data_IF_998960966978
#
_entry.id   IF_998960966978
#
_cell.length_a   1.000
_cell.length_b   1.000
_cell.length_c   1.000
_cell.angle_alpha   90.00
_cell.angle_beta   90.00
_cell.angle_gamma   90.00
#
_symmetry.space_group_name_H-M   'P 1'
#
loop_
_entity.id
_entity.type
_entity.pdbx_description
1 polymer ?
#
# COMPACT_ATOMS: atom_id res chain seq x y z
N UNK A 1 -10.98 -17.92 7.06
CA UNK A 1 -10.00 -18.26 8.92
C UNK A 1 -9.80 -17.36 9.31
N UNK A 2 -8.64 -16.33 8.96
CA UNK A 2 -8.34 -15.10 10.18
C UNK A 2 -9.11 -14.03 9.49
N UNK A 3 -10.16 -14.21 8.60
CA UNK A 3 -11.30 -12.92 8.44
C UNK A 3 -12.83 -13.38 9.83
N UNK A 4 -12.51 -14.66 9.74
CA UNK A 4 -13.68 -15.02 11.00
C UNK A 4 -12.79 -14.94 12.33
N UNK A 5 -11.86 -15.51 12.71
CA UNK A 5 -11.19 -14.76 14.04
C UNK A 5 -11.01 -13.18 14.32
N UNK A 6 -10.61 -12.77 13.45
CA UNK A 6 -10.88 -11.01 13.38
C UNK A 6 -12.15 -10.57 13.71
N UNK A 7 -13.53 -10.87 13.25
CA UNK A 7 -14.38 -10.99 13.40
C UNK A 7 -15.03 -11.20 14.58
N UNK A 8 -14.69 -12.45 15.22
CA UNK A 8 -15.28 -12.42 16.49
C UNK A 8 -14.22 -11.68 17.61
N UNK A 9 -12.58 -11.22 17.30
CA UNK A 9 -12.22 -10.20 18.16
C UNK A 9 -13.59 -8.67 18.17
N UNK A 10 -13.75 -8.51 17.47
CA UNK A 10 -14.44 -7.48 16.86
C UNK A 10 -15.93 -7.65 18.11
N UNK A 11 -16.33 -8.63 17.96
CA UNK A 11 -17.65 -8.82 18.45
C UNK A 11 -17.48 -8.82 19.75
N UNK A 12 -16.34 -9.70 20.48
CA UNK A 12 -16.00 -9.16 21.58
C UNK A 12 -16.14 -7.96 22.13
N UNK A 13 -14.93 -7.30 21.63
CA UNK A 13 -14.67 -5.60 21.70
C UNK A 13 -16.07 -4.90 21.45
N UNK A 14 -17.40 -5.59 21.41
CA UNK A 14 -18.51 -4.78 21.50
C UNK A 14 -18.78 -4.42 20.26
N UNK A 15 -18.43 -4.67 19.25
CA UNK A 15 -18.64 -4.82 17.43
C UNK A 15 -18.18 -3.44 16.84
N UNK A 16 -17.90 -2.43 17.85
CA UNK A 16 -16.73 -1.14 17.63
C UNK A 16 -15.62 -2.02 16.49
N UNK A 17 -15.34 -1.45 15.19
CA UNK A 17 -13.92 -1.78 14.97
C UNK A 17 -13.04 -0.54 15.11
N UNK A 18 -11.93 -1.28 15.35
CA UNK A 18 -10.72 -0.63 15.68
C UNK A 18 -10.12 0.45 14.58
N UNK A 19 -9.82 1.85 14.76
CA UNK A 19 -9.31 2.81 14.07
C UNK A 19 -7.79 3.63 14.70
N UNK A 20 -7.61 2.76 14.92
CA UNK A 20 -5.76 2.94 15.04
C UNK A 20 -5.23 1.69 14.63
N UNK A 21 -3.76 2.15 13.99
CA UNK A 21 -2.74 0.93 13.46
C UNK A 21 -2.42 -0.19 14.45
N UNK A 22 -2.35 -0.27 15.87
CA UNK A 22 -2.17 -1.19 16.54
C UNK A 22 -2.97 -1.61 16.77
N UNK A 23 -4.41 -1.21 17.13
CA UNK A 23 -5.11 -2.11 17.62
C UNK A 23 -5.78 -2.72 16.25
N UNK A 24 -5.95 -2.36 15.01
CA UNK A 24 -6.17 -2.88 13.95
C UNK A 24 -5.18 -4.05 13.37
N UNK A 25 -3.64 -4.14 14.13
CA UNK A 25 -2.79 -5.16 13.57
C UNK A 25 -2.83 -6.21 14.77
N UNK A 26 -3.43 -5.73 16.33
CA UNK A 26 -3.95 -6.65 17.05
C UNK A 26 -5.04 -7.63 16.25
N UNK A 27 -5.61 -7.42 15.89
CA UNK A 27 -6.42 -8.48 14.74
C UNK A 27 -6.01 -9.44 14.28
N UNK A 28 -6.26 -10.92 13.67
CA UNK A 28 -5.66 -12.00 13.22
C UNK A 28 -5.57 -11.69 11.92
N UNK A 29 -4.35 -12.35 11.20
CA UNK A 29 -4.76 -11.79 9.74
C UNK A 29 -4.37 -10.14 9.29
N UNK A 30 -4.24 -9.38 10.06
CA UNK A 30 -4.03 -8.00 9.64
C UNK A 30 -2.89 -7.73 9.70
N UNK A 31 -2.05 -7.46 8.89
CA UNK A 31 -0.70 -6.75 9.32
C UNK A 31 -0.58 -5.13 8.49
N UNK A 32 0.58 -4.71 8.93
CA UNK A 32 0.12 -3.00 8.65
C UNK A 32 -0.23 -2.47 7.28
N UNK A 33 0.16 -3.43 6.32
CA UNK A 33 -0.48 -2.65 4.89
C UNK A 33 -1.87 -2.90 4.69
N UNK A 34 -2.60 -4.13 5.20
CA UNK A 34 -3.89 -4.26 5.43
C UNK A 34 -4.19 -3.18 6.67
N UNK A 35 -3.73 -2.89 7.40
CA UNK A 35 -4.14 -1.87 8.31
C UNK A 35 -4.10 -0.48 7.88
N UNK A 36 -3.31 -0.05 7.27
CA UNK A 36 -3.37 0.74 6.85
C UNK A 36 -4.15 1.10 5.75
N UNK A 37 -4.53 0.45 4.74
CA UNK A 37 -5.57 -0.11 3.76
C UNK A 37 -6.98 0.56 4.63
N UNK A 38 -7.29 0.27 5.20
CA UNK A 38 -8.37 0.25 6.43
C UNK A 38 -8.58 1.39 6.98
N UNK A 39 -7.35 2.41 7.69
CA UNK A 39 -7.29 3.67 7.94
C UNK A 39 -7.32 4.33 6.55
N UNK A 40 -7.03 4.33 5.50
CA UNK A 40 -7.68 5.06 4.58
C UNK A 40 -8.60 5.07 3.52
N UNK A 41 -9.15 4.22 3.66
CA UNK A 41 -10.73 3.35 2.72
C UNK A 41 -11.62 3.56 3.12
N UNK A 42 -11.45 3.37 4.78
CA UNK A 42 -13.14 3.29 5.59
C UNK A 42 -12.92 3.75 6.99
N UNK A 43 -11.63 4.51 7.49
CA UNK A 43 -12.33 5.43 8.16
C UNK A 43 -11.63 7.40 8.18
N UNK A 44 -11.21 7.30 6.41
CA UNK A 44 -10.85 8.28 6.25
C UNK A 44 -9.57 8.97 6.92
N UNK A 45 -8.10 8.13 7.24
CA UNK A 45 -7.15 8.69 8.08
C UNK A 45 -6.35 8.39 7.50
N UNK A 46 -4.80 8.85 7.69
CA UNK A 46 -3.81 8.35 7.26
C UNK A 46 -3.34 7.14 7.20
N UNK A 47 -3.36 6.23 6.52
CA UNK A 47 -2.99 4.91 6.60
C UNK A 47 -1.51 4.45 4.94
N UNK A 48 -0.89 4.32 5.62
CA UNK A 48 0.55 3.86 4.35
C UNK A 48 0.23 2.33 4.06
N UNK A 49 0.16 2.25 2.34
CA UNK A 49 -0.20 0.78 2.23
C UNK A 49 0.61 0.86 1.39
N UNK A 50 1.43 -0.67 1.46
CA UNK A 50 2.57 -1.15 0.65
C UNK A 50 2.60 -2.66 0.88
N UNK A 51 1.18 -2.98 -0.09
CA UNK A 51 1.03 -4.32 -0.99
C UNK A 51 1.90 -4.76 -1.93
N UNK A 52 1.89 -5.58 -2.52
CA UNK A 52 2.69 -6.18 -3.79
C UNK A 52 2.15 -5.06 -5.17
N UNK A 53 1.37 -4.56 -5.23
CA UNK A 53 1.02 -3.65 -6.23
C UNK A 53 1.75 -2.37 -6.21
N UNK A 54 1.37 -1.87 -4.62
CA UNK A 54 2.01 -0.75 -4.54
C UNK A 54 3.55 -0.54 -4.30
N UNK A 55 4.43 -1.87 -3.99
CA UNK A 55 5.77 -1.99 -4.10
C UNK A 55 6.31 -2.00 -5.57
N UNK A 56 5.61 -2.44 -6.25
CA UNK A 56 6.01 -2.37 -7.73
C UNK A 56 5.89 -0.93 -8.30
N UNK A 57 4.62 -0.45 -8.42
CA UNK A 57 4.43 0.92 -8.78
C UNK A 57 6.36 1.94 -8.27
N UNK A 58 5.91 1.94 -6.81
CA UNK A 58 7.29 2.59 -6.12
C UNK A 58 8.77 1.99 -6.47
N UNK A 59 8.44 0.91 -6.48
CA UNK A 59 10.22 0.22 -6.79
C UNK A 59 10.41 1.36 -8.18
N UNK A 60 9.45 0.77 -9.34
CA UNK A 60 10.10 1.29 -10.32
C UNK A 60 9.89 2.99 -10.64
N UNK A 61 8.88 3.34 -9.69
CA UNK A 61 9.21 5.09 -9.76
C UNK A 61 9.63 5.51 -9.50
N UNK A 62 10.45 5.26 -8.44
CA UNK A 62 11.89 5.54 -8.03
C UNK A 62 12.82 4.78 -8.03
N UNK A 63 13.03 4.00 -8.99
CA UNK A 63 14.45 3.22 -9.41
C UNK A 63 14.60 2.74 -7.96
N UNK A 64 14.48 2.04 -7.09
CA UNK A 64 14.27 1.36 -6.23
C UNK A 64 15.29 0.08 -6.84
N UNK A 65 16.29 -0.62 -6.68
CA UNK A 65 16.99 -1.85 -6.55
C UNK A 65 16.88 -2.65 -5.70
N UNK A 66 16.58 -4.14 -5.50
CA UNK A 66 17.72 -5.02 -4.62
C UNK A 66 16.07 -6.02 -4.55
N UNK A 67 16.50 -7.39 -4.12
CA UNK A 67 15.40 -8.04 -4.15
C UNK A 67 14.15 -7.64 -2.94
N UNK A 68 12.56 -7.78 -3.62
CA UNK A 68 11.84 -7.43 -2.84
C UNK A 68 11.83 -7.95 -1.17
N UNK A 69 11.98 -8.99 -1.10
CA UNK A 69 12.38 -10.23 0.24
C UNK A 69 13.22 -9.41 1.19
N UNK A 70 14.20 -8.20 0.72
CA UNK A 70 15.27 -8.40 1.57
C UNK A 70 14.59 -6.93 2.25
N UNK A 71 15.28 -6.84 3.68
CA UNK A 71 15.23 -6.04 4.72
C UNK A 71 15.31 -4.47 4.42
N UNK A 72 16.49 -4.40 3.49
CA UNK A 72 16.76 -3.60 3.26
C UNK A 72 16.24 -2.27 2.27
N UNK A 73 15.95 -3.37 1.37
CA UNK A 73 14.64 -2.77 0.06
C UNK A 73 13.41 -2.75 0.88
N UNK A 74 12.60 -3.47 1.80
CA UNK A 74 11.60 -3.39 2.57
C UNK A 74 11.53 -2.08 3.23
N UNK A 75 12.86 -1.74 3.82
CA UNK A 75 12.68 -0.24 4.58
C UNK A 75 12.69 0.70 3.56
N UNK A 76 13.19 0.78 2.18
CA UNK A 76 13.52 1.97 1.66
C UNK A 76 11.91 2.21 0.77
N UNK A 77 11.76 1.08 0.79
CA UNK A 77 10.06 1.17 -0.10
C UNK A 77 8.78 2.02 1.45
N UNK A 78 9.00 1.01 2.34
CA UNK A 78 8.34 1.66 3.58
C UNK A 78 8.67 3.34 3.48
N UNK A 79 9.71 3.53 3.43
CA UNK A 79 10.10 5.09 3.88
C UNK A 79 9.45 5.81 2.59
N UNK A 80 9.49 5.53 1.32
CA UNK A 80 9.00 6.12 0.18
C UNK A 80 7.59 6.08 0.62
N UNK A 81 7.23 5.44 0.75
CA UNK A 81 5.70 5.13 0.96
C UNK A 81 5.01 6.13 1.88
N UNK A 82 5.83 6.33 2.88
CA UNK A 82 5.43 7.27 4.19
C UNK A 82 5.40 8.72 3.47
N UNK A 83 6.56 8.98 2.97
CA UNK A 83 6.97 9.91 2.31
C UNK A 83 5.89 10.69 1.24
N UNK A 84 5.40 9.88 0.29
CA UNK A 84 4.38 10.04 -0.34
C UNK A 84 2.92 10.02 0.08
N UNK A 85 2.17 9.19 0.78
CA UNK A 85 0.87 9.29 1.57
C UNK A 85 0.94 10.51 1.81
N UNK A 86 -0.12 11.32 1.30
CA UNK A 86 -1.02 12.16 1.63
C UNK A 86 -1.85 12.01 3.13
N UNK A 87 -1.72 13.77 3.47
CA UNK A 87 -2.78 13.52 4.82
C UNK A 87 -4.37 13.56 4.20
N UNK A 88 -4.68 13.91 2.69
CA UNK A 88 -5.97 14.56 2.86
C UNK A 88 -5.96 13.77 1.40
N UNK A 89 -6.97 13.43 1.44
CA UNK A 89 -7.75 12.29 0.42
C UNK A 89 -7.06 11.10 0.14
N UNK A 90 -6.56 10.91 1.34
CA UNK A 90 -5.49 9.47 1.78
C UNK A 90 -6.12 8.68 0.67
N UNK A 91 -7.63 8.16 1.06
CA UNK A 91 -8.54 7.27 0.62
C UNK A 91 -8.53 7.11 -1.09
N UNK A 92 -8.22 8.27 -1.26
CA UNK A 92 -8.23 8.45 -3.14
C UNK A 92 -6.92 8.04 -3.79
N UNK A 93 -5.66 8.41 -3.36
CA UNK A 93 -4.57 8.22 -3.26
C UNK A 93 -4.42 6.68 -3.56
N UNK A 94 -4.92 6.10 -1.93
CA UNK A 94 -4.42 4.90 -2.03
C UNK A 94 -5.10 3.91 -3.25
N UNK A 95 -6.53 4.10 -3.23
CA UNK A 95 -6.95 3.46 -4.45
C UNK A 95 -6.28 3.61 -5.87
N UNK A 96 -6.47 5.15 -6.10
CA UNK A 96 -5.54 5.21 -7.20
C UNK A 96 -4.50 4.50 -7.56
N UNK A 97 -3.24 4.14 -6.21
CA UNK A 97 -2.26 3.62 -6.45
C UNK A 97 -2.37 1.80 -6.12
N UNK A 98 -3.45 1.82 -6.00
CA UNK A 98 -3.88 0.28 -6.34
C UNK A 98 -4.33 -0.12 -7.03
N UNK A 99 -4.89 0.85 -8.13
CA UNK A 99 -5.43 0.70 -9.22
C UNK A 99 -4.15 0.86 -10.38
N UNK A 100 -3.82 1.80 -10.27
CA UNK A 100 -2.24 1.43 -11.26
C UNK A 100 -1.28 0.57 -11.18
N UNK A 101 -1.45 -0.02 -10.27
CA UNK A 101 -0.34 -1.15 -10.17
C UNK A 101 -1.17 -2.76 -10.62
N UNK A 102 -2.54 -2.45 -10.70
CA UNK A 102 -3.38 -3.88 -11.05
C UNK A 102 -3.66 -3.71 -12.71
N UNK A 103 -3.68 -2.41 -13.31
CA UNK A 103 -4.25 -1.84 -14.68
C UNK A 103 -3.30 -1.64 -15.32
N UNK A 104 -1.89 -0.64 -15.03
CA UNK A 104 -1.41 0.31 -15.99
C UNK A 104 0.19 -0.50 -15.56
N UNK A 105 0.91 0.29 -14.32
CA UNK A 105 2.20 -1.06 -14.14
C UNK A 105 1.88 -2.39 -13.48
N UNK A 106 1.85 -3.08 -14.77
CA UNK A 106 1.35 -4.53 -14.52
C UNK A 106 2.90 -4.97 -14.04
N UNK A 107 2.53 -6.58 -13.84
CA UNK A 107 3.76 -6.93 -13.03
C UNK A 107 4.49 -7.40 -14.57
N UNK A 108 3.89 -7.89 -15.69
CA UNK A 108 4.29 -7.99 -17.01
C UNK A 108 4.20 -7.01 -18.15
N UNK A 109 4.89 -7.02 -18.82
CA UNK A 109 4.68 -5.94 -20.33
C UNK A 109 3.88 -4.68 -19.46
N UNK A 110 3.94 -3.80 -18.54
CA UNK A 110 3.47 -2.41 -17.91
C UNK A 110 3.11 -1.90 -19.03
N UNK A 111 1.76 -0.50 -19.26
CA UNK A 111 1.42 0.09 -20.11
C UNK A 111 2.13 1.42 -19.87
N UNK A 112 3.64 1.91 -19.80
CA UNK A 112 4.30 2.48 -19.45
C UNK A 112 3.68 3.65 -20.21
N UNK A 113 3.24 3.89 -21.87
CA UNK A 113 3.33 4.76 -22.79
C UNK A 113 2.03 5.78 -21.94
N UNK A 114 1.02 4.69 -21.35
CA UNK A 114 -0.19 5.33 -20.64
C UNK A 114 -0.34 5.57 -18.93
N UNK A 115 0.91 5.46 -18.85
CA UNK A 115 0.95 6.05 -17.13
C UNK A 115 0.93 7.35 -17.10
N UNK A 116 0.08 7.98 -16.18
CA UNK A 116 0.19 9.14 -16.32
C UNK A 116 1.39 9.91 -15.18
N UNK A 117 2.20 9.07 -14.89
CA UNK A 117 3.36 9.31 -14.15
C UNK A 117 4.60 9.02 -15.20
N UNK A 118 4.28 8.75 -16.05
CA UNK A 118 5.91 8.69 -17.38
C UNK A 118 6.51 9.63 -16.95
N UNK A 119 5.94 10.83 -17.16
CA UNK A 119 6.31 12.36 -17.25
C UNK A 119 7.58 13.38 -15.71
N UNK A 120 7.05 12.19 -14.37
CA UNK A 120 7.49 12.35 -13.34
C UNK A 120 8.87 11.23 -12.75
N UNK A 121 8.96 10.48 -13.97
CA UNK A 121 9.78 9.31 -13.26
C UNK A 121 11.08 9.77 -13.82
N UNK A 122 11.83 9.61 -13.18
CA UNK A 122 13.25 9.71 -12.88
C UNK A 122 14.30 8.93 -14.06
N UNK A 123 15.30 9.38 -14.11
CA UNK A 123 15.85 8.59 -15.71
C UNK A 123 16.44 7.45 -14.64
N UNK A 124 16.45 6.48 -15.29
CA UNK A 124 16.43 5.14 -14.72
C UNK A 124 15.62 4.43 -13.96
N UNK A 125 13.87 5.13 -13.93
CA UNK A 125 12.73 4.30 -13.54
C UNK A 125 13.11 2.88 -14.37
N UNK A 126 12.57 1.80 -13.85
CA UNK A 126 12.38 0.38 -14.41
C UNK A 126 10.98 0.19 -15.58
N UNK A 127 10.49 1.22 -15.99
CA UNK A 127 9.05 1.23 -16.75
C UNK A 127 9.45 0.77 -18.20
N UNK A 128 10.43 -0.71 -18.23
CA UNK A 128 10.40 -1.13 -20.00
C UNK A 128 9.47 -2.62 -19.90
#
# INVERSE_FOLDING_TARGET
>A
RNLHHAAQQVAIQGGNFPQTLEDLMALKGIGRSTAGAILALACQQRGVVLDGNVKRVLARFAAVTGEPSNADTQQKLWTLAETLTPHERVGAYTQAMMDLGATVCTRSKPLCLYCPLISKMDFGSLCV
#
